data_IF_092506447897
#
_entry.id   IF_092506447897
#
_cell.length_a   1.000
_cell.length_b   1.000
_cell.length_c   1.000
_cell.angle_alpha   90.00
_cell.angle_beta   90.00
_cell.angle_gamma   90.00
#
_symmetry.space_group_name_H-M   'P 1'
#
loop_
_entity.id
_entity.type
_entity.pdbx_description
1 polymer ?
#
# COMPACT_ATOMS: atom_id res chain seq x y z
N UNK A 1 -11.94 -29.77 -71.96
CA UNK A 1 -11.65 -30.63 -70.73
C UNK A 1 -11.81 -29.40 -69.73
N UNK A 2 -12.93 -29.06 -68.93
CA UNK A 2 -12.98 -28.26 -68.25
C UNK A 2 -12.76 -28.33 -66.90
N UNK A 3 -11.29 -27.80 -66.37
CA UNK A 3 -10.97 -27.89 -65.12
C UNK A 3 -11.91 -27.35 -63.85
N UNK A 4 -12.53 -28.11 -63.22
CA UNK A 4 -13.22 -27.42 -61.73
C UNK A 4 -12.48 -26.98 -60.69
N UNK A 5 -12.44 -25.67 -60.48
CA UNK A 5 -11.29 -25.03 -59.24
C UNK A 5 -12.22 -24.94 -57.90
N UNK A 6 -12.30 -26.11 -57.30
CA UNK A 6 -13.26 -25.75 -55.75
C UNK A 6 -12.47 -24.94 -54.77
N UNK A 7 -12.59 -23.90 -54.39
CA UNK A 7 -12.48 -22.86 -53.50
C UNK A 7 -12.95 -23.28 -52.17
N UNK A 8 -12.17 -23.89 -51.41
CA UNK A 8 -12.48 -24.38 -49.80
C UNK A 8 -12.29 -22.98 -49.18
N UNK A 9 -13.54 -22.24 -49.18
CA UNK A 9 -13.47 -21.33 -47.74
C UNK A 9 -13.59 -21.82 -46.45
N UNK A 10 -12.19 -21.44 -46.06
CA UNK A 10 -11.82 -21.80 -44.76
C UNK A 10 -12.61 -20.65 -43.83
N UNK A 11 -13.95 -21.28 -43.18
CA UNK A 11 -13.89 -20.23 -41.83
C UNK A 11 -13.66 -20.54 -40.49
N UNK A 12 -12.25 -19.81 -40.70
CA UNK A 12 -11.93 -19.73 -39.05
C UNK A 12 -12.98 -19.28 -37.86
N UNK A 13 -13.49 -19.59 -37.17
CA UNK A 13 -14.25 -19.29 -36.19
C UNK A 13 -13.82 -18.75 -35.07
N UNK A 14 -13.83 -17.58 -35.45
CA UNK A 14 -12.97 -17.15 -33.85
C UNK A 14 -14.28 -17.07 -32.42
N UNK A 15 -13.53 -18.14 -31.57
CA UNK A 15 -14.09 -18.40 -30.59
C UNK A 15 -13.83 -17.24 -29.40
N UNK A 16 -14.99 -16.21 -29.23
CA UNK A 16 -14.66 -15.18 -28.35
C UNK A 16 -14.97 -16.09 -27.27
N UNK A 17 -13.69 -16.58 -26.37
CA UNK A 17 -14.10 -17.05 -24.85
C UNK A 17 -14.40 -16.12 -24.32
N UNK A 18 -15.30 -15.68 -23.76
CA UNK A 18 -16.13 -15.03 -22.69
C UNK A 18 -15.29 -15.35 -21.34
N UNK A 19 -14.44 -14.58 -21.29
CA UNK A 19 -13.39 -15.01 -20.01
C UNK A 19 -14.46 -14.41 -18.84
N UNK A 20 -14.75 -15.30 -17.99
CA UNK A 20 -15.63 -14.91 -16.73
C UNK A 20 -14.99 -14.21 -15.85
N UNK A 21 -14.86 -13.13 -15.67
CA UNK A 21 -14.48 -12.20 -14.72
C UNK A 21 -14.97 -12.87 -13.37
N UNK A 22 -14.45 -13.09 -12.53
CA UNK A 22 -14.77 -13.64 -11.11
C UNK A 22 -14.63 -12.07 -10.14
N UNK A 23 -15.96 -12.08 -9.51
CA UNK A 23 -16.29 -10.75 -8.60
C UNK A 23 -15.42 -10.68 -7.69
N UNK A 24 -14.84 -9.23 -8.19
CA UNK A 24 -13.71 -9.32 -6.48
C UNK A 24 -14.64 -9.12 -5.15
N UNK A 25 -13.48 -9.39 -4.12
CA UNK A 25 -14.18 -9.42 -2.88
C UNK A 25 -13.45 -7.97 -2.38
N UNK A 26 -14.72 -7.75 -1.02
CA UNK A 26 -14.36 -6.89 -0.22
C UNK A 26 -13.81 -7.84 1.09
N UNK A 27 -13.01 -7.42 2.51
CA UNK A 27 -12.52 -8.23 3.16
C UNK A 27 -11.19 -7.41 4.12
N UNK A 28 -11.77 -7.02 5.14
CA UNK A 28 -10.78 -6.36 5.56
C UNK A 28 -10.96 -6.97 7.14
N UNK A 29 -9.62 -7.39 8.02
CA UNK A 29 -9.61 -7.91 9.25
C UNK A 29 -9.94 -6.80 10.25
N UNK A 30 -10.25 -7.09 11.17
CA UNK A 30 -11.57 -6.24 12.38
C UNK A 30 -10.29 -5.20 12.85
N UNK A 31 -8.77 -5.84 13.36
CA UNK A 31 -7.94 -4.67 13.71
C UNK A 31 -7.12 -3.90 13.09
N UNK A 32 -7.04 -4.29 11.10
CA UNK A 32 -7.05 -3.70 10.43
C UNK A 32 -7.92 -2.30 10.29
N UNK A 33 -9.25 -2.50 10.42
CA UNK A 33 -10.23 -1.50 9.71
C UNK A 33 -10.41 -0.21 10.49
N UNK A 34 -9.64 0.06 11.78
CA UNK A 34 -9.30 1.89 12.26
C UNK A 34 -8.36 2.50 11.00
N UNK A 35 -7.00 1.68 10.64
CA UNK A 35 -6.15 2.16 9.91
C UNK A 35 -6.61 2.64 8.37
N UNK A 36 -7.62 1.66 7.92
CA UNK A 36 -8.19 2.01 6.70
C UNK A 36 -9.35 3.21 6.54
N UNK A 37 -10.00 3.38 7.75
CA UNK A 37 -10.49 4.50 8.05
C UNK A 37 -9.92 5.84 8.29
N UNK A 38 -9.35 5.38 8.94
CA UNK A 38 -8.09 7.18 8.99
C UNK A 38 -7.28 7.17 7.30
N UNK A 39 -6.94 6.07 6.81
CA UNK A 39 -6.28 6.20 5.33
C UNK A 39 -7.53 6.55 4.48
N UNK A 40 -8.75 6.79 4.43
CA UNK A 40 -10.05 7.34 3.88
C UNK A 40 -10.38 8.40 4.15
N UNK A 41 -9.92 8.85 5.72
CA UNK A 41 -10.17 10.20 5.91
C UNK A 41 -9.35 10.91 5.40
N UNK A 42 -8.22 10.65 5.09
CA UNK A 42 -6.67 11.17 4.93
C UNK A 42 -6.56 11.89 3.64
N UNK A 43 -7.31 10.46 2.82
CA UNK A 43 -7.42 10.70 1.36
C UNK A 43 -8.71 11.82 1.07
N UNK A 44 -9.93 11.60 1.79
CA UNK A 44 -10.71 12.79 1.41
C UNK A 44 -9.97 13.91 2.07
N UNK A 45 -9.69 14.55 3.23
CA UNK A 45 -8.96 15.80 3.40
C UNK A 45 -8.12 16.18 2.27
N UNK A 46 -7.81 15.61 1.15
CA UNK A 46 -6.62 15.80 0.10
C UNK A 46 -7.46 16.05 -0.94
N UNK A 47 -9.02 15.49 -0.75
CA UNK A 47 -9.53 15.68 -2.50
C UNK A 47 -9.72 14.33 -3.11
N UNK A 48 -8.88 13.41 -2.84
CA UNK A 48 -8.68 12.15 -3.33
C UNK A 48 -9.87 11.14 -2.78
N UNK A 49 -10.24 10.42 -4.40
CA UNK A 49 -11.26 9.57 -4.11
C UNK A 49 -10.14 8.22 -3.69
N UNK A 50 -10.41 7.20 -2.95
CA UNK A 50 -10.50 5.73 -3.46
C UNK A 50 -11.61 4.67 -3.22
N UNK A 51 -11.17 3.92 -4.16
CA UNK A 51 -11.90 3.01 -4.31
C UNK A 51 -11.44 1.46 -3.79
N UNK A 52 -12.26 1.27 -2.48
CA UNK A 52 -12.24 -0.65 -1.56
C UNK A 52 -12.85 -1.27 -2.15
N UNK A 53 -13.78 -1.45 -3.01
CA UNK A 53 -14.15 -2.40 -3.65
C UNK A 53 -13.62 -4.17 -3.70
N UNK A 54 -12.50 -3.97 -4.23
CA UNK A 54 -11.77 -4.85 -4.61
C UNK A 54 -10.76 -5.11 -3.57
N UNK A 55 -10.56 -4.49 -2.22
CA UNK A 55 -9.60 -5.14 -1.89
C UNK A 55 -9.92 -6.01 -0.46
N UNK A 56 -8.77 -7.05 -0.63
CA UNK A 56 -8.46 -7.84 0.89
C UNK A 56 -7.46 -7.61 1.71
N UNK A 57 -8.02 -7.10 2.88
CA UNK A 57 -6.54 -6.82 3.77
C UNK A 57 -6.53 -7.71 5.18
N UNK A 58 -5.77 -8.98 5.24
CA UNK A 58 -5.92 -9.83 5.98
C UNK A 58 -3.90 -9.59 7.03
N UNK A 59 -4.32 -10.44 7.97
CA UNK A 59 -3.27 -10.82 8.70
C UNK A 59 -3.07 -12.57 7.75
N UNK A 60 -1.09 -12.28 8.26
CA UNK A 60 -0.88 -13.28 7.59
C UNK A 60 0.16 -13.96 9.14
N UNK A 61 0.31 -15.26 8.69
CA UNK A 61 1.55 -15.46 9.43
C UNK A 61 2.61 -16.41 8.40
N UNK A 62 2.78 -16.09 7.46
CA UNK A 62 3.81 -16.82 6.42
C UNK A 62 5.48 -16.46 6.65
N UNK A 63 5.87 -16.87 6.42
CA UNK A 63 7.61 -16.77 6.94
C UNK A 63 8.17 -15.76 6.24
N UNK A 64 7.54 -15.44 5.28
CA UNK A 64 8.20 -14.14 4.56
C UNK A 64 9.08 -13.14 5.71
N UNK A 65 10.30 -12.68 5.15
CA UNK A 65 10.73 -11.72 5.88
C UNK A 65 10.11 -10.40 5.78
N UNK A 66 8.73 -10.00 5.33
CA UNK A 66 8.16 -8.92 5.18
C UNK A 66 7.02 -8.82 5.88
N UNK A 67 6.89 -7.47 6.70
CA UNK A 67 6.30 -7.19 7.83
C UNK A 67 4.26 -7.13 6.84
N UNK A 68 4.22 -6.47 5.78
CA UNK A 68 3.44 -6.40 4.82
C UNK A 68 3.81 -6.62 3.83
N UNK A 69 2.65 -7.10 2.75
CA UNK A 69 3.27 -7.24 1.05
C UNK A 69 1.60 -6.77 0.57
N UNK A 70 1.68 -5.78 -0.81
CA UNK A 70 0.59 -5.61 -1.34
C UNK A 70 0.66 -6.84 -2.83
N UNK A 71 -0.23 -7.36 -3.04
CA UNK A 71 -0.07 -8.26 -4.37
C UNK A 71 -1.44 -7.29 -5.26
N UNK A 72 -1.21 -7.61 -6.30
CA UNK A 72 -2.21 -7.22 -7.07
C UNK A 72 -2.56 -8.47 -8.37
N UNK A 73 -4.15 -9.02 -8.60
CA UNK A 73 -3.77 -9.81 -9.75
C UNK A 73 -4.56 -8.79 -11.19
N UNK A 74 -3.91 -8.57 -11.77
CA UNK A 74 -4.29 -7.69 -13.09
C UNK A 74 -5.33 -8.14 -13.47
N UNK A 75 -6.32 -9.57 -13.79
CA UNK A 75 -6.71 -9.80 -14.42
C UNK A 75 -7.91 -9.81 -13.89
N UNK A 76 -7.86 -9.48 -12.68
CA UNK A 76 -9.35 -9.68 -11.75
C UNK A 76 -9.26 -8.32 -11.34
N UNK A 77 -8.78 -7.32 -11.19
CA UNK A 77 -8.70 -6.43 -10.31
C UNK A 77 -8.27 -6.35 -8.88
N UNK A 78 -8.60 -7.51 -8.60
CA UNK A 78 -8.35 -7.92 -7.17
C UNK A 78 -6.83 -7.16 -6.39
N UNK A 79 -7.03 -6.76 -5.02
CA UNK A 79 -5.58 -6.54 -4.45
C UNK A 79 -6.00 -7.11 -3.56
N UNK A 80 -4.68 -7.61 -2.78
CA UNK A 80 -4.40 -8.25 -1.56
C UNK A 80 -3.11 -7.63 -0.56
N UNK A 81 -3.31 -7.25 0.38
CA UNK A 81 -2.90 -6.74 1.85
C UNK A 81 -2.76 -7.53 2.46
N UNK A 82 -1.52 -8.33 2.54
CA UNK A 82 -1.03 -9.17 4.21
C UNK A 82 -0.41 -8.41 4.92
N UNK A 83 -0.58 -9.11 6.20
CA UNK A 83 0.40 -7.97 7.41
C UNK A 83 0.76 -9.14 8.01
N UNK A 84 2.07 -9.50 8.41
CA UNK A 84 2.20 -9.76 9.43
C UNK A 84 2.21 -9.84 11.28
N UNK A 85 1.04 -10.77 11.33
CA UNK A 85 0.86 -10.41 12.66
C UNK A 85 1.75 -11.15 14.31
N UNK A 86 3.16 -11.06 13.97
CA UNK A 86 4.23 -11.30 15.04
C UNK A 86 4.40 -10.21 15.82
N UNK A 87 5.16 -10.48 17.01
CA UNK A 87 5.74 -9.35 17.64
C UNK A 87 6.10 -8.17 17.01
N UNK A 88 7.10 -8.17 15.95
CA UNK A 88 8.04 -7.35 15.34
C UNK A 88 6.92 -6.45 14.13
N UNK A 89 6.50 -6.77 13.70
CA UNK A 89 5.89 -6.45 13.10
C UNK A 89 4.35 -5.70 13.39
N UNK A 90 3.85 -6.07 14.61
CA UNK A 90 2.56 -6.02 15.10
C UNK A 90 2.23 -5.75 16.41
N UNK A 91 2.41 -6.99 16.91
CA UNK A 91 2.18 -7.25 18.11
C UNK A 91 2.74 -6.43 19.43
N UNK A 92 4.02 -6.42 19.43
CA UNK A 92 4.93 -5.49 19.97
C UNK A 92 5.26 -4.26 19.48
N UNK A 93 4.50 -3.52 18.55
CA UNK A 93 5.12 -2.25 18.09
C UNK A 93 4.00 -0.83 18.06
N UNK A 94 4.30 0.22 17.89
CA UNK A 94 3.53 1.21 18.66
C UNK A 94 2.78 1.40 17.51
N UNK A 95 1.23 2.20 17.57
CA UNK A 95 0.16 2.35 17.04
C UNK A 95 0.49 3.06 15.88
N UNK A 96 1.44 4.03 15.78
CA UNK A 96 1.89 4.80 14.67
C UNK A 96 2.68 3.84 13.83
N UNK A 97 3.42 3.21 14.26
CA UNK A 97 3.88 2.11 13.00
C UNK A 97 3.25 1.20 12.54
N UNK A 98 2.56 0.44 13.38
CA UNK A 98 0.85 0.04 12.64
C UNK A 98 0.43 0.68 11.48
N UNK A 99 0.26 2.07 11.98
CA UNK A 99 -0.64 3.07 10.70
C UNK A 99 0.51 3.42 9.61
N UNK A 100 1.94 3.57 9.97
CA UNK A 100 2.50 3.70 8.86
C UNK A 100 2.82 2.46 8.23
N UNK A 101 3.21 1.16 8.97
CA UNK A 101 2.56 0.06 7.66
C UNK A 101 1.17 -0.24 6.96
N UNK A 102 0.63 -0.06 7.89
CA UNK A 102 -0.71 -0.22 6.67
C UNK A 102 -1.05 1.10 5.77
N UNK A 103 -0.17 1.98 6.03
CA UNK A 103 -0.24 3.82 5.07
C UNK A 103 0.63 2.92 3.88
N UNK A 104 2.13 2.33 3.53
CA UNK A 104 2.60 2.43 3.38
C UNK A 104 2.16 0.98 2.07
N UNK A 105 1.39 -0.34 2.72
CA UNK A 105 0.79 -0.90 1.90
C UNK A 105 -0.35 -0.52 1.12
N UNK A 106 -1.26 0.13 1.46
CA UNK A 106 -2.42 1.16 1.17
C UNK A 106 -1.69 1.46 -0.02
N UNK A 107 -0.64 2.57 0.33
CA UNK A 107 0.27 3.21 -0.82
C UNK A 107 0.27 2.16 -2.16
N UNK A 108 1.08 1.42 -1.89
CA UNK A 108 1.30 0.28 -2.93
C UNK A 108 -0.11 -0.42 -3.87
N UNK A 109 -1.07 -0.38 -2.97
CA UNK A 109 -2.33 -1.43 -3.46
C UNK A 109 -3.18 -0.03 -4.06
N UNK A 110 -3.49 0.93 -3.35
CA UNK A 110 -4.12 2.04 -3.46
C UNK A 110 -3.79 2.69 -4.53
N UNK A 111 -2.66 3.39 -4.53
CA UNK A 111 -2.09 4.80 -5.04
C UNK A 111 -1.24 4.56 -5.98
N UNK A 112 -1.03 3.11 -5.71
CA UNK A 112 0.81 2.91 -7.33
C UNK A 112 1.55 3.36 -6.66
N UNK A 113 1.81 3.68 -5.46
CA UNK A 113 3.18 3.61 -5.06
C UNK A 113 4.34 3.11 -5.38
N UNK A 114 5.45 3.00 -5.68
CA UNK A 114 6.83 2.43 -5.46
C UNK A 114 7.54 3.08 -4.52
N UNK A 115 8.19 2.15 -3.81
CA UNK A 115 9.18 2.72 -2.75
C UNK A 115 9.87 3.48 -3.57
N UNK A 116 10.92 4.41 -2.42
CA UNK A 116 11.34 5.80 -2.26
C UNK A 116 12.12 5.90 -1.40
N UNK A 117 13.55 4.97 -1.58
CA UNK A 117 14.45 5.21 -0.92
C UNK A 117 15.55 5.97 -0.39
N UNK A 118 15.49 7.23 -1.52
CA UNK A 118 15.62 8.53 -0.53
C UNK A 118 15.71 9.07 0.72
N UNK A 119 16.75 9.76 0.97
CA UNK A 119 16.96 10.49 2.41
C UNK A 119 16.99 11.92 1.87
N UNK A 120 16.29 12.64 3.26
CA UNK A 120 16.12 14.03 3.49
C UNK A 120 17.88 14.69 3.83
N UNK A 121 18.01 15.55 3.99
CA UNK A 121 19.46 16.15 4.63
C UNK A 121 19.94 15.74 5.73
N UNK A 122 19.20 15.95 6.59
CA UNK A 122 18.85 15.36 7.91
C UNK A 122 19.09 14.07 7.97
N UNK A 123 19.13 12.94 7.01
CA UNK A 123 18.69 11.68 7.02
C UNK A 123 17.89 10.78 7.71
N UNK A 124 16.77 11.68 7.59
CA UNK A 124 15.48 11.08 7.88
C UNK A 124 14.62 10.31 6.42
N UNK A 125 13.74 9.20 6.29
CA UNK A 125 13.28 9.07 5.13
C UNK A 125 12.26 10.29 4.64
N UNK A 126 12.52 10.14 2.86
CA UNK A 126 11.86 11.05 2.15
C UNK A 126 10.81 10.55 2.42
N UNK A 127 10.49 9.89 2.50
CA UNK A 127 9.36 8.68 1.89
C UNK A 127 8.42 7.56 3.23
N UNK A 128 7.36 8.11 3.39
CA UNK A 128 6.84 6.75 3.79
C UNK A 128 6.81 5.63 3.14
N UNK A 129 6.95 5.60 2.00
CA UNK A 129 7.38 4.57 0.92
C UNK A 129 8.77 3.82 1.06
N UNK A 130 9.39 3.90 2.00
CA UNK A 130 11.17 4.03 2.18
C UNK A 130 10.83 2.42 2.85
N UNK A 131 11.31 1.44 1.91
CA UNK A 131 11.53 0.08 1.97
C UNK A 131 11.98 -0.66 2.83
N UNK A 132 12.79 0.12 3.73
CA UNK A 132 13.14 -0.14 5.43
C UNK A 132 13.07 1.08 6.31
N UNK A 133 12.01 1.81 6.41
CA UNK A 133 11.29 2.39 7.09
C UNK A 133 10.75 1.59 8.33
N UNK A 134 10.98 2.09 9.45
CA UNK A 134 10.49 2.09 10.82
C UNK A 134 10.49 2.96 11.63
N UNK A 135 9.10 3.20 11.85
CA UNK A 135 8.78 4.53 12.76
C UNK A 135 9.03 5.69 12.44
N UNK A 136 8.57 6.49 11.24
CA UNK A 136 9.13 7.63 10.38
C UNK A 136 8.49 8.44 11.27
N UNK A 137 7.53 8.44 11.95
CA UNK A 137 6.79 9.43 13.43
C UNK A 137 6.18 8.85 14.47
N UNK A 138 7.00 7.94 15.35
CA UNK A 138 6.57 7.19 16.57
C UNK A 138 7.20 7.98 17.15
N UNK A 139 6.86 8.14 18.64
CA UNK A 139 7.05 8.85 19.96
C UNK A 139 8.07 8.19 20.02
N UNK A 140 8.97 8.73 21.45
CA UNK A 140 10.08 8.31 22.20
C UNK A 140 9.49 6.71 23.26
N UNK A 141 10.24 5.63 23.05
CA UNK A 141 9.74 4.88 23.49
C UNK A 141 10.13 4.63 24.74
N UNK A 142 11.06 5.39 25.04
CA UNK A 142 11.47 5.87 26.27
C UNK A 142 11.84 6.80 27.08
N UNK A 143 11.10 7.08 28.19
CA UNK A 143 11.65 8.92 28.68
C UNK A 143 13.30 8.70 29.12
N UNK A 144 13.76 9.38 28.20
CA UNK A 144 15.44 9.73 28.93
C UNK A 144 15.51 11.30 28.92
N UNK A 145 15.36 11.54 29.92
CA UNK A 145 15.65 13.01 30.73
C UNK A 145 14.95 14.22 29.95
N UNK A 146 13.99 13.82 29.40
CA UNK A 146 12.84 14.69 28.70
C UNK A 146 13.49 15.33 27.79
N UNK A 147 14.20 14.47 27.28
CA UNK A 147 14.76 14.63 25.41
C UNK A 147 13.56 14.67 24.52
N UNK A 148 13.42 15.17 23.86
CA UNK A 148 12.37 15.58 23.06
C UNK A 148 12.77 15.09 21.52
N UNK A 149 13.91 14.97 21.14
CA UNK A 149 14.54 14.50 20.01
C UNK A 149 14.06 13.18 19.09
N UNK A 150 13.91 12.11 20.29
CA UNK A 150 13.18 11.09 19.59
C UNK A 150 11.65 10.89 19.45
N UNK A 151 10.85 12.39 20.02
CA UNK A 151 9.68 12.45 19.51
C UNK A 151 9.47 12.92 18.11
N UNK A 152 8.63 11.84 16.91
CA UNK A 152 8.37 12.07 15.81
C UNK A 152 7.50 12.53 15.25
N UNK A 153 6.44 11.91 16.23
CA UNK A 153 4.77 12.23 16.26
C UNK A 153 4.67 13.59 15.27
N UNK A 154 5.17 14.60 15.29
CA UNK A 154 5.04 15.90 14.48
C UNK A 154 5.63 15.85 13.03
N UNK A 155 6.24 14.74 12.85
CA UNK A 155 6.52 14.54 11.10
C UNK A 155 5.22 13.70 10.49
N UNK A 156 3.81 13.26 11.61
CA UNK A 156 3.29 12.45 10.37
C UNK A 156 2.60 13.17 9.23
N UNK A 157 2.17 14.18 9.39
CA UNK A 157 1.62 15.28 8.55
C UNK A 157 2.64 15.17 6.89
N UNK A 158 3.82 15.52 7.74
CA UNK A 158 4.75 15.24 6.00
C UNK A 158 4.69 14.17 5.50
N UNK A 159 5.24 13.10 6.34
CA UNK A 159 4.56 11.38 5.33
C UNK A 159 3.58 11.16 4.95
N UNK A 160 2.21 11.74 5.49
CA UNK A 160 1.05 11.79 4.62
C UNK A 160 0.92 12.17 3.92
N UNK A 161 0.83 13.47 4.02
CA UNK A 161 1.37 14.36 2.82
C UNK A 161 2.01 13.72 1.59
N UNK A 162 3.16 13.35 1.43
CA UNK A 162 3.83 13.08 0.49
C UNK A 162 3.36 11.24 0.00
N UNK A 163 2.79 10.59 0.81
CA UNK A 163 2.28 9.51 0.32
C UNK A 163 1.15 9.30 -0.56
N UNK A 164 0.38 10.66 -0.40
CA UNK A 164 -0.79 11.04 -1.41
C UNK A 164 -0.30 12.25 -2.38
N UNK A 165 1.10 13.15 -2.37
CA UNK A 165 1.71 13.58 -3.21
C UNK A 165 3.38 13.57 -3.35
N UNK A 166 3.72 12.86 -3.92
CA UNK A 166 4.98 12.74 -4.00
C UNK A 166 5.84 13.63 -4.42
N UNK A 167 5.56 15.37 -4.64
CA UNK A 167 6.01 16.55 -4.72
C UNK A 167 5.84 17.32 -3.95
N UNK A 168 5.72 16.69 -2.82
CA UNK A 168 5.40 17.42 -1.45
C UNK A 168 6.72 18.05 -0.88
N UNK A 169 7.14 19.55 -0.80
CA UNK A 169 7.97 19.62 -0.25
C UNK A 169 9.11 19.69 0.91
N UNK A 170 9.98 19.43 1.07
CA UNK A 170 10.90 19.03 1.98
C UNK A 170 10.58 20.03 3.49
N UNK A 171 10.51 19.30 4.53
CA UNK A 171 10.28 20.09 5.24
C UNK A 171 11.21 20.57 5.92
N UNK A 172 11.08 21.75 7.02
CA UNK A 172 11.63 22.50 7.96
C UNK A 172 12.86 21.91 8.62
N UNK A 173 12.15 20.44 9.40
CA UNK A 173 12.71 19.49 9.98
C UNK A 173 13.35 18.87 9.57
N UNK A 174 13.46 18.30 7.74
CA UNK A 174 14.53 17.58 7.16
C UNK A 174 15.24 18.15 6.72
N UNK A 175 15.79 19.87 6.42
CA UNK A 175 17.21 20.50 5.79
C UNK A 175 18.44 20.33 7.07
#
# INVERSE_FOLDING_TARGET
>A
MKKLILFIFLISAISCQKQLIEPTIYQIDKDLQPYIATFAEEARKRGIEIKYENLIMVFDSSSENLCGKCSKQPSEGQRTIKIKKDFFCWKGVLNQNREALVFHELGHCLLGRNHRDDLLPNGADISLMHSKSYGPYQPCIYDIGGATVCNKTARRNYYVDELFNEKTNVPTWGK
#
